data_IF_414215587551
#
_entry.id   IF_414215587551
#
_cell.length_a   1.000
_cell.length_b   1.000
_cell.length_c   1.000
_cell.angle_alpha   90.00
_cell.angle_beta   90.00
_cell.angle_gamma   90.00
#
_symmetry.space_group_name_H-M   'P 1'
#
loop_
_entity.id
_entity.type
_entity.pdbx_description
1 polymer ?
#
# COMPACT_ATOMS: atom_id res chain seq x y z
N UNK A 1 11.81 -17.55 -19.14
CA UNK A 1 10.69 -17.81 -18.17
C UNK A 1 11.25 -16.86 -16.83
N UNK A 2 10.98 -15.33 -17.04
CA UNK A 2 11.78 -14.74 -15.75
C UNK A 2 11.82 -14.69 -14.59
N UNK A 3 12.02 -15.26 -13.61
CA UNK A 3 11.52 -15.24 -12.25
C UNK A 3 11.32 -13.94 -11.74
N UNK A 4 10.34 -12.93 -10.77
CA UNK A 4 9.94 -12.37 -10.15
C UNK A 4 9.92 -13.00 -8.86
N UNK A 5 10.84 -12.03 -7.65
CA UNK A 5 10.50 -12.17 -6.73
C UNK A 5 9.47 -11.00 -5.72
N UNK A 6 8.75 -11.14 -4.88
CA UNK A 6 7.90 -10.55 -4.03
C UNK A 6 8.17 -10.38 -2.45
N UNK A 7 8.48 -9.86 -2.02
CA UNK A 7 8.38 -9.46 -0.45
C UNK A 7 6.74 -9.24 0.19
N UNK A 8 6.75 -9.36 0.95
CA UNK A 8 5.20 -9.29 1.68
C UNK A 8 4.18 -9.71 0.89
N UNK A 9 4.28 -10.68 -0.19
CA UNK A 9 3.78 -11.40 -1.20
C UNK A 9 1.76 -11.68 -0.63
N UNK A 10 1.84 -11.88 0.53
CA UNK A 10 0.56 -12.44 1.42
C UNK A 10 0.18 -10.90 1.63
N UNK A 11 0.44 -9.93 1.28
CA UNK A 11 0.02 -8.48 1.53
C UNK A 11 -1.13 -8.18 0.48
N UNK A 12 -1.86 -6.78 0.51
CA UNK A 12 -3.31 -7.07 -0.47
C UNK A 12 -2.06 -6.72 -1.82
N UNK A 13 -1.12 -5.78 -2.10
CA UNK A 13 -0.17 -5.34 -2.58
C UNK A 13 -0.19 -6.79 -3.49
N UNK A 14 0.93 -7.99 -2.89
CA UNK A 14 1.95 -8.81 -3.20
C UNK A 14 0.72 -9.50 -3.58
N UNK A 15 -0.39 -9.82 -3.12
CA UNK A 15 -1.49 -11.04 -3.48
C UNK A 15 -2.02 -10.80 -4.88
N UNK A 16 -2.22 -9.64 -5.48
CA UNK A 16 -2.90 -8.93 -6.80
C UNK A 16 -1.45 -9.10 -7.97
N UNK A 17 -0.13 -8.33 -7.27
CA UNK A 17 0.67 -8.48 -7.97
C UNK A 17 1.36 -9.54 -8.48
N UNK A 18 0.98 -11.20 -7.66
CA UNK A 18 1.81 -12.06 -7.52
C UNK A 18 0.22 -13.15 -9.13
N UNK A 19 -0.93 -12.35 -8.84
CA UNK A 19 -1.58 -12.87 -9.83
C UNK A 19 -1.19 -12.44 -11.10
N UNK A 20 -0.93 -11.12 -11.32
CA UNK A 20 -1.24 -10.01 -12.70
C UNK A 20 0.43 -10.72 -13.16
N UNK A 21 1.59 -11.03 -12.73
CA UNK A 21 2.76 -11.41 -13.19
C UNK A 21 2.38 -12.73 -13.46
N UNK A 22 1.50 -13.73 -13.18
CA UNK A 22 0.86 -15.34 -13.04
C UNK A 22 0.89 -15.35 -14.73
N UNK A 23 -0.37 -13.97 -15.11
CA UNK A 23 -1.07 -13.61 -15.86
C UNK A 23 -0.32 -13.22 -17.15
N UNK A 24 0.82 -12.62 -16.80
CA UNK A 24 1.90 -12.27 -17.88
C UNK A 24 2.75 -13.59 -18.53
N UNK A 25 2.31 -14.44 -17.28
CA UNK A 25 3.91 -15.52 -17.86
C UNK A 25 5.00 -15.66 -17.53
N UNK A 26 4.82 -14.96 -15.58
CA UNK A 26 6.40 -14.92 -15.18
C UNK A 26 6.21 -16.09 -14.07
N UNK A 27 7.60 -16.59 -13.86
CA UNK A 27 7.58 -17.42 -12.27
C UNK A 27 7.40 -16.71 -11.13
N UNK A 28 6.65 -16.82 -10.28
CA UNK A 28 6.53 -16.08 -9.21
C UNK A 28 7.42 -16.90 -7.74
N UNK A 29 8.02 -15.92 -7.39
CA UNK A 29 8.18 -16.46 -5.73
C UNK A 29 8.00 -15.50 -4.95
N UNK A 30 7.66 -15.96 -3.84
CA UNK A 30 6.76 -15.00 -2.92
C UNK A 30 7.83 -15.29 -1.66
N UNK A 31 8.37 -13.93 -0.55
CA UNK A 31 8.91 -13.84 0.44
C UNK A 31 7.48 -13.58 1.51
N UNK A 32 7.42 -13.79 2.77
CA UNK A 32 6.39 -14.03 3.38
C UNK A 32 7.09 -14.59 5.08
N UNK A 33 6.62 -13.16 6.00
CA UNK A 33 7.08 -13.54 7.52
C UNK A 33 6.00 -14.52 8.07
N UNK A 34 4.74 -14.27 7.65
CA UNK A 34 3.96 -15.52 8.23
C UNK A 34 3.11 -16.45 7.85
N UNK A 35 2.49 -17.20 8.07
CA UNK A 35 1.78 -18.64 7.17
C UNK A 35 0.77 -18.46 7.04
N UNK A 36 0.03 -17.15 6.74
CA UNK A 36 -1.21 -17.01 6.24
C UNK A 36 -1.34 -17.30 4.52
N UNK A 37 -1.33 -18.02 3.96
CA UNK A 37 -1.28 -18.42 2.87
C UNK A 37 -2.52 -18.33 2.15
N UNK A 38 -3.25 -18.05 2.33
CA UNK A 38 -4.79 -17.78 1.99
C UNK A 38 -4.88 -16.54 0.51
N UNK A 39 -3.91 -15.89 0.46
CA UNK A 39 -3.56 -14.74 -0.44
C UNK A 39 -2.71 -15.93 -1.80
N UNK A 40 -2.18 -16.82 -1.55
CA UNK A 40 -1.83 -17.85 -2.39
C UNK A 40 -2.98 -19.05 -3.10
N UNK A 41 -3.74 -19.44 -2.49
CA UNK A 41 -4.56 -20.40 -2.95
C UNK A 41 -5.18 -20.36 -4.25
N UNK A 42 -4.81 -21.67 -4.94
CA UNK A 42 -4.91 -21.89 -6.41
C UNK A 42 -3.70 -21.16 -7.57
N UNK A 43 -2.46 -20.76 -6.79
CA UNK A 43 -1.50 -20.02 -7.81
C UNK A 43 -0.59 -20.96 -7.70
N UNK A 44 0.17 -21.65 -8.87
CA UNK A 44 1.48 -21.31 -9.31
C UNK A 44 2.47 -20.77 -8.61
N UNK A 45 2.55 -20.71 -7.06
CA UNK A 45 3.78 -20.09 -6.41
C UNK A 45 5.06 -20.50 -5.54
N UNK A 46 5.90 -20.49 -5.97
CA UNK A 46 7.33 -20.38 -4.79
C UNK A 46 7.49 -19.94 -3.72
N UNK A 47 6.86 -20.67 -2.72
CA UNK A 47 7.03 -19.41 -1.35
C UNK A 47 8.07 -19.81 -0.32
N UNK A 48 8.98 -18.89 0.01
CA UNK A 48 10.22 -18.86 0.78
C UNK A 48 9.74 -18.15 1.79
N UNK A 49 9.69 -18.86 3.41
CA UNK A 49 9.38 -17.96 4.78
C UNK A 49 10.95 -17.70 5.24
N UNK A 50 10.49 -16.00 5.12
CA UNK A 50 12.03 -15.18 5.43
C UNK A 50 11.56 -14.38 5.77
N UNK A 51 12.87 -13.39 6.59
CA UNK A 51 12.44 -11.84 7.35
C UNK A 51 13.09 -10.94 6.91
N UNK A 52 12.41 -9.45 6.20
CA UNK A 52 13.34 -8.55 5.67
C UNK A 52 13.96 -8.32 6.93
N UNK A 53 14.10 -8.17 7.75
CA UNK A 53 15.16 -7.55 8.87
C UNK A 53 16.10 -8.84 9.20
N UNK A 54 16.27 -9.60 8.67
CA UNK A 54 17.59 -10.94 8.50
C UNK A 54 17.89 -10.86 7.78
N UNK A 55 19.09 -10.28 7.32
CA UNK A 55 19.81 -10.51 5.98
C UNK A 55 19.95 -11.97 5.02
N UNK A 56 20.28 -12.80 5.80
CA UNK A 56 20.79 -13.88 5.56
C UNK A 56 19.60 -14.81 5.41
N UNK A 57 18.53 -14.59 6.20
CA UNK A 57 17.31 -15.53 5.71
C UNK A 57 16.75 -15.15 4.00
N UNK A 58 16.77 -13.66 4.09
CA UNK A 58 16.69 -13.38 2.56
C UNK A 58 17.58 -14.31 1.15
N UNK A 59 18.57 -14.71 1.36
CA UNK A 59 19.69 -14.79 0.08
C UNK A 59 19.54 -15.98 -0.28
N UNK A 60 18.40 -17.11 0.08
CA UNK A 60 17.94 -18.26 -0.62
C UNK A 60 16.46 -17.63 -1.55
N UNK A 61 15.99 -17.08 -1.67
CA UNK A 61 15.12 -16.63 -1.56
C UNK A 61 15.40 -15.79 -3.03
N UNK A 62 16.34 -14.84 -2.93
CA UNK A 62 16.82 -13.90 -3.82
C UNK A 62 17.90 -14.68 -4.98
N UNK A 63 17.99 -16.36 -4.73
CA UNK A 63 18.75 -17.63 -6.04
C UNK A 63 17.51 -17.44 -7.71
N UNK A 64 18.65 -17.30 -8.52
CA UNK A 64 18.05 -17.20 -9.84
C UNK A 64 16.92 -16.08 -10.34
N UNK A 65 16.86 -15.27 -9.17
CA UNK A 65 15.48 -14.33 -9.24
C UNK A 65 16.38 -13.11 -10.58
N UNK A 66 15.29 -12.35 -11.11
CA UNK A 66 15.84 -11.52 -12.29
C UNK A 66 15.41 -10.20 -11.71
N UNK A 67 13.77 -10.01 -11.12
CA UNK A 67 13.16 -8.82 -10.87
C UNK A 67 12.78 -8.85 -9.61
N UNK A 68 12.62 -8.07 -8.56
CA UNK A 68 12.55 -7.85 -7.18
C UNK A 68 11.24 -6.76 -7.38
N UNK A 69 10.06 -7.18 -6.83
CA UNK A 69 8.85 -6.82 -6.11
C UNK A 69 8.86 -6.43 -4.64
N UNK A 70 9.88 -5.16 -4.42
CA UNK A 70 9.76 -5.05 -2.72
C UNK A 70 8.40 -3.95 -2.31
N UNK A 71 7.01 -5.06 -1.88
CA UNK A 71 5.95 -4.52 -1.08
C UNK A 71 5.77 -4.49 0.74
N UNK A 72 6.89 -5.30 1.08
CA UNK A 72 6.87 -5.65 2.39
C UNK A 72 6.92 -4.64 3.18
N UNK A 73 6.00 -3.70 3.87
CA UNK A 73 6.27 -2.66 5.08
C UNK A 73 4.94 -3.03 5.83
N UNK A 74 5.49 -2.34 7.04
CA UNK A 74 4.50 -2.18 8.24
C UNK A 74 3.78 -1.29 8.20
N UNK A 75 2.91 -0.79 8.29
CA UNK A 75 1.84 0.02 7.77
C UNK A 75 1.21 0.53 9.27
N UNK A 76 1.70 1.80 10.16
CA UNK A 76 1.15 2.06 11.72
C UNK A 76 0.98 3.58 11.62
N UNK A 77 -0.29 4.35 11.81
CA UNK A 77 0.15 5.45 12.53
C UNK A 77 0.38 5.95 13.91
N UNK A 78 -0.01 4.29 14.81
CA UNK A 78 0.36 4.46 16.13
C UNK A 78 2.24 4.71 16.36
N UNK A 79 2.66 6.09 17.26
CA UNK A 79 3.63 6.14 17.30
C UNK A 79 4.75 4.96 18.44
N UNK A 80 3.50 4.11 18.75
CA UNK A 80 4.32 3.17 19.63
C UNK A 80 4.74 2.13 18.86
N UNK A 81 4.75 1.84 17.66
CA UNK A 81 5.25 0.98 17.05
C UNK A 81 6.65 1.56 16.03
N UNK A 82 6.96 3.00 16.17
CA UNK A 82 8.04 3.78 15.32
C UNK A 82 9.00 2.84 15.18
N UNK A 83 9.99 1.95 16.65
CA UNK A 83 11.09 1.16 16.41
C UNK A 83 10.59 0.06 15.17
N UNK A 84 9.43 -0.53 15.34
CA UNK A 84 8.72 -1.70 14.29
C UNK A 84 8.86 -1.17 12.78
N UNK A 85 8.34 0.20 12.73
CA UNK A 85 8.14 0.58 11.57
C UNK A 85 9.94 0.91 10.82
N UNK A 86 10.54 1.38 11.93
CA UNK A 86 11.46 1.85 11.35
C UNK A 86 12.72 0.37 10.96
N UNK A 87 12.83 -0.83 12.17
CA UNK A 87 13.10 -2.17 11.62
C UNK A 87 12.31 -2.56 10.22
N UNK A 88 11.28 -2.58 10.01
CA UNK A 88 10.78 -3.38 8.82
C UNK A 88 11.00 -2.08 7.91
N UNK A 89 10.84 -0.98 7.94
CA UNK A 89 10.21 -0.07 6.40
C UNK A 89 11.79 0.48 6.15
N UNK A 90 12.92 0.59 7.15
CA UNK A 90 14.00 0.94 6.73
C UNK A 90 15.24 -0.06 6.37
N UNK A 91 15.46 -0.86 7.93
CA UNK A 91 16.30 -1.64 7.77
C UNK A 91 15.90 -2.61 6.54
N UNK A 92 14.93 -3.15 6.62
CA UNK A 92 14.35 -4.37 6.34
C UNK A 92 14.52 -3.81 4.65
N UNK A 93 14.13 -2.53 4.10
CA UNK A 93 14.52 -1.95 2.81
C UNK A 93 15.93 -2.07 2.38
N UNK A 94 16.87 -1.82 3.53
CA UNK A 94 18.49 -1.84 3.28
C UNK A 94 18.60 -3.21 2.70
N UNK A 95 18.19 -4.35 3.57
CA UNK A 95 18.75 -5.54 3.60
C UNK A 95 18.17 -6.11 2.45
N UNK A 96 17.16 -5.75 1.91
CA UNK A 96 16.77 -6.58 0.07
C UNK A 96 17.19 -5.66 -0.83
N UNK A 97 17.75 -4.07 -0.48
CA UNK A 97 18.73 -3.68 -1.84
C UNK A 97 20.10 -4.10 -1.62
N UNK A 98 20.77 -4.69 -0.66
CA UNK A 98 22.08 -5.04 -0.35
C UNK A 98 22.17 -6.24 -1.32
N UNK A 99 20.92 -7.51 -0.44
CA UNK A 99 21.18 -8.79 -1.47
C UNK A 99 20.44 -8.68 -2.79
N UNK A 100 20.00 -7.93 -3.36
CA UNK A 100 19.42 -7.47 -4.57
C UNK A 100 20.96 -7.49 -5.09
N UNK A 101 21.82 -6.59 -4.58
CA UNK A 101 23.48 -6.21 -5.08
C UNK A 101 24.14 -7.24 -5.04
N UNK A 102 23.72 -8.50 -3.81
CA UNK A 102 24.88 -9.55 -4.04
C UNK A 102 24.06 -10.56 -5.15
N UNK A 103 22.90 -10.57 -5.32
CA UNK A 103 22.18 -11.28 -6.42
C UNK A 103 22.54 -10.96 -7.61
N UNK A 104 22.69 -9.64 -7.99
CA UNK A 104 22.67 -9.51 -9.42
C UNK A 104 21.65 -9.61 -9.89
N UNK A 105 20.57 -8.69 -9.25
CA UNK A 105 19.16 -8.76 -9.60
C UNK A 105 19.04 -7.49 -11.08
N UNK A 106 18.65 -8.01 -11.80
CA UNK A 106 18.24 -7.00 -12.93
C UNK A 106 17.28 -5.63 -12.98
N UNK A 107 16.43 -5.70 -11.91
CA UNK A 107 15.62 -4.45 -12.09
C UNK A 107 14.98 -4.82 -10.11
N UNK A 108 14.99 -3.95 -9.40
CA UNK A 108 13.99 -3.73 -8.41
C UNK A 108 13.00 -3.19 -8.69
N UNK A 109 11.70 -2.98 -8.28
CA UNK A 109 10.24 -1.78 -7.96
C UNK A 109 10.33 -1.97 -6.30
N UNK A 110 10.92 -0.83 -5.99
CA UNK A 110 10.15 -0.65 -4.41
C UNK A 110 8.77 0.58 -4.62
N UNK A 111 8.49 -0.25 -3.31
CA UNK A 111 6.92 0.62 -3.04
C UNK A 111 7.22 1.30 -1.62
N UNK A 112 7.26 2.49 -1.98
CA UNK A 112 7.03 3.67 -1.35
C UNK A 112 5.98 4.39 -1.07
N UNK A 113 5.45 5.59 -0.70
CA UNK A 113 3.84 5.90 -0.49
C UNK A 113 4.23 7.30 -0.95
N UNK A 114 3.00 7.93 -1.49
CA UNK A 114 2.85 9.59 -1.28
C UNK A 114 3.07 10.32 -0.23
N UNK A 115 2.90 9.59 1.15
CA UNK A 115 3.00 10.19 2.52
C UNK A 115 4.52 10.45 2.55
N UNK A 116 5.85 9.43 2.04
CA UNK A 116 7.35 9.77 1.92
C UNK A 116 7.45 11.50 1.35
N UNK A 117 6.54 11.94 0.54
CA UNK A 117 6.56 13.20 0.16
C UNK A 117 6.25 14.36 1.31
N UNK A 118 6.82 15.40 1.19
CA UNK A 118 6.39 16.64 2.19
C UNK A 118 4.71 17.20 1.92
N UNK A 119 3.96 17.53 2.40
CA UNK A 119 2.71 17.36 2.19
C UNK A 119 2.38 19.33 1.59
N UNK A 120 2.57 19.92 2.46
CA UNK A 120 2.89 21.50 1.90
C UNK A 120 3.65 21.88 0.82
N UNK A 121 2.93 22.53 0.37
CA UNK A 121 1.88 23.03 -0.15
C UNK A 121 0.87 22.23 -0.24
N UNK A 122 -0.57 22.34 0.58
CA UNK A 122 -1.45 21.73 -0.09
C UNK A 122 -2.40 21.96 -1.02
N UNK A 123 -2.02 23.10 -1.75
CA UNK A 123 -3.00 24.24 -2.78
C UNK A 123 -2.57 24.01 -4.00
N UNK A 124 -0.87 23.28 -3.95
CA UNK A 124 -0.34 22.80 -5.40
C UNK A 124 -0.75 21.26 -5.42
N UNK A 125 -0.41 20.86 -6.62
CA UNK A 125 -0.52 19.28 -7.05
C UNK A 125 0.69 18.22 -6.06
N UNK A 126 0.49 17.33 -6.22
CA UNK A 126 2.16 16.94 -5.49
C UNK A 126 2.52 15.93 -6.95
N UNK A 127 3.53 16.37 -7.07
CA UNK A 127 4.45 15.79 -8.15
C UNK A 127 5.73 14.63 -7.23
N UNK A 128 6.50 14.16 -8.25
CA UNK A 128 7.43 13.60 -8.23
C UNK A 128 9.05 14.41 -7.68
N UNK A 129 8.66 15.69 -7.77
CA UNK A 129 10.08 16.62 -7.42
C UNK A 129 9.92 17.18 -6.32
N UNK A 130 8.40 17.33 -5.75
CA UNK A 130 8.23 17.58 -4.25
C UNK A 130 9.73 16.92 -3.24
N UNK A 131 9.64 17.42 -2.54
CA UNK A 131 10.86 16.84 -1.15
C UNK A 131 10.65 15.97 -0.43
N UNK A 132 11.16 14.89 -0.22
CA UNK A 132 10.68 13.94 1.09
C UNK A 132 10.65 14.36 2.57
N UNK A 133 10.07 14.18 3.28
CA UNK A 133 9.61 13.77 4.62
C UNK A 133 11.21 13.68 4.98
N UNK A 134 11.61 15.08 6.08
CA UNK A 134 12.78 14.88 6.22
C UNK A 134 12.64 15.11 8.29
N UNK A 135 11.64 15.65 8.39
CA UNK A 135 11.64 16.30 10.49
C UNK A 135 11.51 15.27 11.10
N UNK A 136 12.22 15.00 12.17
CA UNK A 136 12.32 13.32 12.90
C UNK A 136 10.81 13.69 13.62
N UNK A 137 10.13 15.01 14.00
CA UNK A 137 8.86 14.51 14.75
C UNK A 137 7.82 14.53 13.42
N UNK A 138 7.80 14.33 11.94
CA UNK A 138 6.84 13.67 11.74
C UNK A 138 5.98 12.23 12.09
N UNK A 139 5.25 12.15 11.46
CA UNK A 139 4.77 10.95 11.14
C UNK A 139 5.26 9.60 11.19
N UNK A 140 5.63 8.99 11.84
CA UNK A 140 6.86 7.66 11.70
C UNK A 140 6.50 6.66 10.60
N UNK A 141 5.61 7.14 9.82
CA UNK A 141 5.04 5.75 8.50
C UNK A 141 6.13 6.89 7.91
N UNK A 142 5.30 7.78 7.49
CA UNK A 142 5.75 9.08 6.38
C UNK A 142 7.22 9.03 6.23
N UNK A 143 8.05 9.28 7.25
CA UNK A 143 9.52 9.33 7.56
C UNK A 143 9.97 7.93 7.27
N UNK A 144 9.59 6.88 7.91
CA UNK A 144 9.79 5.61 7.50
C UNK A 144 9.97 5.40 6.01
N UNK A 145 8.87 5.75 5.26
CA UNK A 145 9.15 5.94 3.65
C UNK A 145 9.95 6.41 3.17
N UNK A 146 9.76 7.60 3.48
CA UNK A 146 11.29 8.59 2.85
C UNK A 146 12.36 8.24 3.11
N UNK A 147 12.68 7.57 4.09
CA UNK A 147 13.89 7.00 4.89
C UNK A 147 14.34 5.72 3.60
N UNK A 148 13.86 4.71 3.83
CA UNK A 148 13.42 3.50 2.98
C UNK A 148 13.92 4.44 1.39
N UNK A 149 13.16 5.05 1.65
CA UNK A 149 13.40 5.32 -0.58
C UNK A 149 14.49 6.09 -0.56
N UNK A 150 15.36 6.86 -0.02
CA UNK A 150 16.69 7.50 0.63
C UNK A 150 17.70 5.96 0.36
N UNK A 151 17.55 5.05 0.74
CA UNK A 151 18.37 3.91 1.09
C UNK A 151 18.20 3.11 -0.81
N UNK A 152 17.10 3.15 -1.26
CA UNK A 152 16.68 2.97 -2.51
C UNK A 152 17.85 3.56 -3.18
N UNK A 153 17.77 4.90 -3.28
CA UNK A 153 18.14 6.00 -4.10
C UNK A 153 19.71 6.07 -4.14
N UNK A 154 19.94 5.64 -2.78
CA UNK A 154 21.64 5.84 -2.30
C UNK A 154 22.17 4.44 -3.50
N UNK A 155 21.53 3.09 -3.23
CA UNK A 155 21.66 1.83 -4.56
C UNK A 155 22.06 2.01 -5.83
N UNK A 156 21.01 3.03 -6.24
CA UNK A 156 20.98 3.65 -7.71
C UNK A 156 22.17 3.97 -8.39
N UNK A 157 23.12 4.58 -7.76
CA UNK A 157 23.92 5.61 -7.89
C UNK A 157 25.34 4.41 -9.04
N UNK A 158 25.73 3.31 -8.67
CA UNK A 158 26.34 2.47 -8.96
C UNK A 158 26.08 0.94 -8.91
N UNK A 159 25.06 0.38 -8.17
CA UNK A 159 24.73 -0.97 -7.89
C UNK A 159 23.68 -1.69 -7.84
N UNK A 160 22.57 -1.05 -8.68
CA UNK A 160 21.11 -1.57 -8.45
C UNK A 160 20.32 -0.62 -9.16
N UNK A 161 19.37 -1.18 -10.40
CA UNK A 161 18.72 -0.81 -11.59
C UNK A 161 17.26 -0.77 -10.43
N UNK A 162 16.80 0.54 -9.87
CA UNK A 162 15.47 0.63 -9.34
C UNK A 162 14.62 1.55 -9.48
N UNK A 163 13.83 1.55 -9.21
CA UNK A 163 12.63 2.32 -9.62
C UNK A 163 12.04 2.28 -8.49
N UNK A 164 11.49 3.31 -8.18
CA UNK A 164 10.26 3.67 -7.20
C UNK A 164 9.11 3.96 -7.60
N UNK A 165 7.90 3.45 -7.06
CA UNK A 165 6.51 3.51 -6.93
C UNK A 165 5.84 3.82 -6.01
N UNK A 166 5.10 5.14 -5.91
CA UNK A 166 4.16 6.10 -4.63
C UNK A 166 2.80 5.89 -4.97
N UNK A 167 2.31 4.69 -4.83
CA UNK A 167 0.67 4.59 -4.54
C UNK A 167 0.15 6.10 -3.87
N UNK A 168 -0.86 6.26 -4.44
CA UNK A 168 -2.06 6.58 -3.17
C UNK A 168 -2.76 5.80 -2.44
N UNK A 169 -4.03 6.06 -1.47
CA UNK A 169 -4.72 5.24 -1.20
C UNK A 169 -5.25 3.65 -1.82
N UNK A 170 -4.22 2.39 -1.33
CA UNK A 170 -5.02 1.65 -2.17
C UNK A 170 -6.25 1.09 -1.40
N UNK A 171 -7.22 0.49 -2.80
CA UNK A 171 -8.20 -0.30 -2.72
C UNK A 171 -8.59 -1.36 -3.41
N UNK A 172 -9.16 -2.32 -3.38
CA UNK A 172 -9.24 -3.38 -4.91
C UNK A 172 -9.69 -4.61 -4.02
N UNK A 173 -10.35 -5.90 -4.90
CA UNK A 173 -10.41 -7.26 -4.17
C UNK A 173 -9.10 -7.77 -3.59
N UNK A 174 -9.11 -9.33 -3.86
CA UNK A 174 -8.07 -9.99 -2.78
C UNK A 174 -6.87 -9.14 -1.78
N UNK A 175 -7.75 -8.59 -0.75
CA UNK A 175 -7.43 -8.10 0.50
C UNK A 175 -7.54 -9.11 1.62
N UNK A 176 -7.09 -9.88 1.87
CA UNK A 176 -6.80 -11.50 2.20
C UNK A 176 -6.96 -10.89 3.77
N UNK A 177 -6.22 -9.72 4.56
CA UNK A 177 -6.09 -9.49 5.86
C UNK A 177 -6.27 -7.90 5.62
N UNK A 178 -8.04 -7.41 5.83
CA UNK A 178 -8.15 -6.51 5.13
C UNK A 178 -7.51 -4.76 6.22
N UNK A 179 -6.80 -4.03 5.27
CA UNK A 179 -6.68 -2.85 5.52
C UNK A 179 -7.34 -2.12 6.44
N UNK A 180 -7.06 -0.46 6.78
CA UNK A 180 -7.99 0.51 7.03
C UNK A 180 -8.99 0.69 6.03
N UNK A 181 -8.80 0.71 4.55
CA UNK A 181 -9.72 0.69 3.59
C UNK A 181 -10.76 -0.24 3.35
N UNK A 182 -10.17 -1.17 3.12
CA UNK A 182 -11.16 -2.44 2.78
C UNK A 182 -11.49 -3.01 4.45
N UNK A 183 -11.13 -2.30 5.43
CA UNK A 183 -12.10 -2.73 7.05
C UNK A 183 -13.38 -2.15 7.20
N UNK A 184 -12.73 -0.62 6.52
CA UNK A 184 -13.83 0.81 6.30
C UNK A 184 -14.88 0.14 5.61
N UNK A 185 -15.10 -0.43 4.17
CA UNK A 185 -16.09 -0.79 3.59
C UNK A 185 -16.66 -1.89 4.03
N UNK A 186 -16.17 -2.91 4.82
CA UNK A 186 -16.92 -4.19 5.23
C UNK A 186 -17.56 -3.99 6.27
N UNK A 187 -17.40 -2.66 6.98
CA UNK A 187 -17.74 -2.37 8.28
C UNK A 187 -19.30 -0.77 7.56
N UNK A 188 -19.02 -0.85 6.51
CA UNK A 188 -19.80 0.07 6.21
C UNK A 188 -21.37 -0.78 5.74
N UNK A 189 -20.84 -1.78 4.90
CA UNK A 189 -21.39 -2.80 4.00
C UNK A 189 -22.13 -3.61 4.80
N UNK A 190 -21.69 -3.99 6.14
CA UNK A 190 -22.60 -5.05 7.43
C UNK A 190 -23.31 -3.48 7.81
N UNK A 191 -23.13 -2.29 7.76
CA UNK A 191 -24.28 -1.25 8.79
C UNK A 191 -23.37 -0.96 9.80
N UNK A 192 -22.65 -1.51 10.62
CA UNK A 192 -21.65 -1.49 11.41
C UNK A 192 -21.17 0.18 11.71
N UNK A 193 -20.98 0.73 10.77
CA UNK A 193 -20.84 2.34 10.71
C UNK A 193 -22.46 3.15 10.55
N UNK A 194 -22.85 4.11 11.25
CA UNK A 194 -24.25 4.63 11.37
C UNK A 194 -23.89 5.97 10.84
N UNK A 195 -22.21 6.51 10.96
CA UNK A 195 -22.49 7.86 10.75
C UNK A 195 -20.91 8.18 9.77
N UNK A 196 -20.91 8.56 8.97
CA UNK A 196 -19.90 9.03 7.58
C UNK A 196 -19.04 10.11 8.42
N UNK A 197 -17.99 10.24 8.09
CA UNK A 197 -17.02 11.19 7.77
C UNK A 197 -16.54 12.16 6.73
N UNK A 198 -16.63 13.35 7.30
CA UNK A 198 -16.59 14.40 6.12
C UNK A 198 -15.10 14.35 5.48
N UNK A 199 -14.42 13.48 4.54
CA UNK A 199 -12.92 12.76 4.22
C UNK A 199 -12.87 12.05 3.26
N UNK A 200 -11.79 12.50 2.44
CA UNK A 200 -11.76 12.10 1.61
C UNK A 200 -10.39 11.98 0.55
N UNK A 201 -9.72 10.79 -0.09
CA UNK A 201 -8.48 10.51 -0.45
C UNK A 201 -8.44 10.31 -1.88
N UNK A 202 -6.95 10.21 -2.07
CA UNK A 202 -7.07 9.44 -3.86
C UNK A 202 -6.72 8.22 -4.22
N UNK A 203 -7.86 7.30 -4.24
CA UNK A 203 -7.82 6.04 -4.32
C UNK A 203 -7.46 5.21 -5.57
N UNK A 204 -6.45 4.34 -5.65
CA UNK A 204 -6.33 3.60 -6.98
C UNK A 204 -6.63 1.96 -6.81
N UNK A 205 -6.91 1.62 -7.78
CA UNK A 205 -7.22 0.13 -7.68
C UNK A 205 -6.14 -0.18 -7.72
N UNK A 206 -6.15 -1.82 -6.81
CA UNK A 206 -4.47 -2.30 -6.73
C UNK A 206 -4.17 -3.38 -7.78
N UNK A 207 -4.86 -3.80 -8.76
CA UNK A 207 -4.90 -4.50 -9.73
C UNK A 207 -4.48 -3.05 -11.03
N UNK A 208 -4.71 -2.05 -10.94
CA UNK A 208 -4.39 -0.91 -11.79
C UNK A 208 -2.32 -0.54 -11.98
N UNK A 209 -2.46 -0.59 -9.98
CA UNK A 209 -1.09 -0.28 -9.32
C UNK A 209 -0.15 -1.75 -10.05
N UNK A 210 -0.73 -2.81 -9.66
CA UNK A 210 -0.16 -4.20 -9.95
C UNK A 210 0.31 -4.18 -11.74
N UNK A 211 -0.09 -3.84 -11.95
CA UNK A 211 -0.27 -3.39 -13.58
C UNK A 211 0.96 -2.19 -14.07
N UNK A 212 0.98 -1.13 -13.71
CA UNK A 212 1.82 -0.32 -13.12
C UNK A 212 3.26 -0.28 -13.09
N UNK A 213 3.49 -1.24 -12.02
CA UNK A 213 4.71 -2.12 -11.20
C UNK A 213 5.35 -2.91 -12.20
N UNK A 214 4.23 -3.42 -12.46
CA UNK A 214 5.14 -4.79 -13.89
C UNK A 214 5.63 -3.98 -15.45
N UNK A 215 4.82 -3.06 -15.05
CA UNK A 215 5.23 -1.93 -16.44
C UNK A 215 6.70 -1.30 -16.26
N UNK A 216 6.93 -1.00 -14.18
CA UNK A 216 7.87 -0.48 -14.15
C UNK A 216 8.71 -1.18 -14.31
N UNK A 217 8.49 -2.56 -13.86
CA UNK A 217 10.16 -2.99 -13.99
C UNK A 217 10.48 -3.51 -15.27
N UNK A 218 9.76 -2.94 -16.59
CA UNK A 218 10.28 -3.42 -17.72
C UNK A 218 10.85 -2.20 -18.16
N UNK A 219 9.59 -0.79 -18.27
CA UNK A 219 10.31 0.30 -18.61
C UNK A 219 10.69 1.71 -17.61
N UNK A 220 11.01 1.48 -16.61
CA UNK A 220 10.92 2.35 -15.50
C UNK A 220 12.36 2.80 -15.58
N UNK A 221 12.30 4.04 -14.92
CA UNK A 221 14.00 4.45 -15.45
C UNK A 221 14.96 4.78 -14.15
N UNK A 222 16.12 4.12 -13.74
CA UNK A 222 16.87 3.78 -12.79
C UNK A 222 16.90 5.00 -11.89
N UNK A 223 16.47 5.03 -10.80
CA UNK A 223 16.27 6.19 -9.48
C UNK A 223 15.13 6.93 -10.01
N UNK A 224 13.87 6.63 -10.52
CA UNK A 224 13.08 7.52 -10.83
C UNK A 224 12.20 7.25 -9.62
N UNK A 225 11.20 8.02 -9.92
CA UNK A 225 9.88 8.59 -8.84
C UNK A 225 8.98 8.27 -9.49
N UNK A 226 7.88 7.44 -9.13
CA UNK A 226 6.38 7.45 -10.03
C UNK A 226 5.24 7.69 -9.45
N UNK A 227 4.68 8.36 -9.37
CA UNK A 227 3.18 8.81 -8.59
C UNK A 227 1.93 7.67 -9.19
N UNK A 228 1.40 7.12 -8.37
CA UNK A 228 0.46 6.39 -9.03
C UNK A 228 -0.46 6.32 -8.37
N UNK A 229 -1.60 6.91 -8.62
CA UNK A 229 -2.83 7.43 -8.21
C UNK A 229 -3.65 7.42 -8.99
N UNK A 230 -5.17 7.15 -8.41
CA UNK A 230 -6.55 7.13 -8.78
C UNK A 230 -7.40 8.29 -8.91
N UNK A 231 -8.51 8.30 -8.39
CA UNK A 231 -9.65 8.72 -8.35
C UNK A 231 -9.57 9.95 -7.03
N UNK A 232 -9.92 10.99 -6.51
CA UNK A 232 -10.14 11.45 -5.51
C UNK A 232 -11.75 11.33 -5.08
N UNK A 233 -11.79 10.52 -4.10
CA UNK A 233 -13.17 10.66 -4.01
C UNK A 233 -13.16 10.46 -2.07
N UNK A 234 -14.80 11.40 -2.05
CA UNK A 234 -15.08 11.31 -0.29
C UNK A 234 -16.42 10.35 0.18
N UNK A 235 -15.12 9.92 1.36
CA UNK A 235 -15.83 9.11 2.37
C UNK A 235 -17.10 8.71 2.04
N UNK A 236 -18.20 9.52 2.19
CA UNK A 236 -19.89 9.35 1.94
C UNK A 236 -19.83 9.25 0.46
N UNK A 237 -19.09 9.55 -0.38
CA UNK A 237 -19.35 8.81 -1.66
C UNK A 237 -19.39 7.50 -2.08
N UNK A 238 -18.23 6.70 -1.21
CA UNK A 238 -17.88 5.49 -1.34
C UNK A 238 -18.96 4.73 -0.27
N UNK A 239 -19.57 5.25 0.53
CA UNK A 239 -20.82 4.83 1.21
C UNK A 239 -21.87 4.56 0.36
N UNK A 240 -22.38 5.50 -0.11
CA UNK A 240 -23.40 5.35 -1.07
C UNK A 240 -23.08 4.59 -2.33
N UNK A 241 -22.16 4.40 -3.04
CA UNK A 241 -21.80 3.60 -4.17
C UNK A 241 -22.13 1.87 -3.08
N UNK A 242 -21.60 1.75 -1.74
CA UNK A 242 -22.21 0.34 -1.34
C UNK A 242 -23.21 0.25 -1.12
N UNK A 243 -23.86 0.99 -1.04
CA UNK A 243 -25.13 1.10 -0.47
C UNK A 243 -26.14 1.03 -1.47
N UNK A 244 -25.75 1.65 -2.60
CA UNK A 244 -26.91 1.24 -4.03
C UNK A 244 -26.24 -0.44 -4.53
N UNK A 245 -25.31 -0.66 -4.81
CA UNK A 245 -24.36 -1.62 -4.62
C UNK A 245 -25.35 -2.84 -3.90
N UNK A 246 -25.44 -2.73 -2.85
CA UNK A 246 -26.25 -3.84 -1.79
C UNK A 246 -27.83 -4.19 -1.30
N UNK A 247 -28.22 -3.04 -2.23
CA UNK A 247 -29.63 -1.81 -1.63
C UNK A 247 -29.71 -2.03 -0.39
N UNK A 248 -28.98 -1.30 0.45
CA UNK A 248 -29.09 -0.93 1.56
C UNK A 248 -28.85 0.44 1.72
N UNK A 249 -29.65 1.24 2.65
CA UNK A 249 -29.10 2.51 3.30
C UNK A 249 -28.02 2.66 3.56
N UNK A 250 -27.37 3.39 3.50
CA UNK A 250 -26.37 3.71 4.27
C UNK A 250 -26.48 5.14 4.77
N UNK A 251 -26.16 5.58 6.16
CA UNK A 251 -26.61 6.80 7.02
C UNK A 251 -25.70 7.94 6.52
N UNK A 252 -26.38 8.84 5.81
CA UNK A 252 -25.85 9.77 5.64
C UNK A 252 -25.60 11.48 5.76
N UNK A 253 -25.58 11.17 7.49
CA UNK A 253 -24.92 12.50 7.93
C UNK A 253 -23.66 12.51 8.02
N UNK A 254 -22.58 13.22 7.04
CA UNK A 254 -21.55 13.56 7.17
C UNK A 254 -21.22 14.42 8.65
N UNK A 255 -20.41 13.47 9.51
CA UNK A 255 -19.89 14.74 10.09
C UNK A 255 -18.50 14.84 10.10
N UNK A 256 -18.19 16.04 10.63
CA UNK A 256 -16.66 16.98 10.48
C UNK A 256 -15.73 15.87 10.91
N UNK A 257 -14.23 16.10 9.86
CA UNK A 257 -13.34 15.28 10.39
C UNK A 257 -13.04 15.87 12.21
N UNK A 258 -13.28 17.07 12.54
CA UNK A 258 -12.87 17.47 14.18
C UNK A 258 -13.52 16.24 15.34
N UNK A 259 -14.66 15.31 14.56
CA UNK A 259 -15.23 14.71 15.33
C UNK A 259 -14.64 13.04 15.35
N UNK A 260 -13.61 13.24 15.06
CA UNK A 260 -12.96 11.92 15.12
C UNK A 260 -11.75 12.35 16.16
N UNK A 261 -11.82 13.47 17.03
CA UNK A 261 -10.80 13.21 17.94
C UNK A 261 -11.68 13.15 18.98
N UNK A 262 -13.09 12.65 19.02
CA UNK A 262 -14.04 11.85 20.45
C UNK A 262 -13.37 10.66 20.67
N UNK A 263 -13.21 9.99 19.13
CA UNK A 263 -12.62 8.62 19.32
C UNK A 263 -11.52 8.08 19.90
N UNK A 264 -10.35 9.41 19.76
CA UNK A 264 -8.73 9.12 20.04
C UNK A 264 -9.04 8.48 21.60
N UNK A 265 -9.52 8.97 22.50
CA UNK A 265 -9.51 8.14 23.72
C UNK A 265 -10.48 6.87 24.21
N UNK A 266 -11.23 6.74 23.07
CA UNK A 266 -11.75 5.27 23.10
C UNK A 266 -10.54 4.31 22.54
N UNK A 267 -10.25 4.72 21.67
CA UNK A 267 -9.34 4.28 21.20
C UNK A 267 -7.69 3.80 21.83
N UNK A 268 -7.24 4.74 22.90
CA UNK A 268 -6.38 4.39 23.84
C UNK A 268 -6.89 3.57 24.49
N UNK A 269 -7.99 3.59 25.69
CA UNK A 269 -8.36 2.67 26.41
C UNK A 269 -8.58 1.11 25.71
N UNK A 270 -8.87 1.37 24.66
CA UNK A 270 -9.43 -0.40 23.80
C UNK A 270 -8.24 -0.87 23.71
N UNK A 271 -6.92 -0.33 23.37
CA UNK A 271 -5.49 -0.57 23.11
C UNK A 271 -4.95 -1.20 23.90
N UNK A 272 -4.92 -1.31 25.09
CA UNK A 272 -4.76 -1.44 26.28
C UNK A 272 -5.16 -3.06 26.66
N UNK A 273 -6.27 -3.39 26.34
CA UNK A 273 -7.14 -4.80 26.17
C UNK A 273 -6.44 -5.53 24.45
N UNK A 274 -6.52 -5.01 23.82
CA UNK A 274 -6.48 -5.72 22.53
C UNK A 274 -5.11 -5.92 21.96
N UNK A 275 -4.31 -5.33 22.64
CA UNK A 275 -2.39 -5.29 22.31
C UNK A 275 -2.32 -4.95 20.57
N UNK A 276 -3.92 -4.19 20.21
CA UNK A 276 -3.45 -4.16 18.49
C UNK A 276 -3.10 -2.76 18.74
N UNK A 277 -2.30 -1.94 17.35
CA UNK A 277 -2.60 -0.69 17.01
C UNK A 277 -3.87 -0.15 16.85
N UNK A 278 -3.31 1.34 17.61
CA UNK A 278 -4.69 2.23 17.23
C UNK A 278 -4.93 2.61 16.00
N UNK A 279 -6.26 2.58 15.59
CA UNK A 279 -6.61 2.86 14.59
C UNK A 279 -7.26 4.11 14.15
N UNK A 280 -7.55 5.05 15.56
CA UNK A 280 -7.36 6.54 15.34
C UNK A 280 -6.63 6.97 16.12
N UNK A 281 -5.92 7.57 15.86
CA UNK A 281 -4.69 8.69 16.27
C UNK A 281 -4.79 10.08 16.06
N UNK A 282 -4.11 10.82 16.82
CA UNK A 282 -4.21 12.52 15.81
C UNK A 282 -3.42 12.22 14.77
N UNK A 283 -2.29 11.79 14.91
CA UNK A 283 -1.49 11.00 13.93
C UNK A 283 -2.60 11.41 12.24
N UNK A 284 -3.44 9.82 12.80
CA UNK A 284 -4.71 9.68 11.65
C UNK A 284 -5.52 10.88 10.88
N UNK A 285 -5.82 11.83 12.02
CA UNK A 285 -6.69 12.67 11.68
C UNK A 285 -5.64 13.73 10.79
N UNK A 286 -4.72 13.70 11.14
CA UNK A 286 -3.89 14.84 10.49
C UNK A 286 -3.66 14.18 8.68
N UNK A 287 -3.29 12.65 9.02
CA UNK A 287 -3.01 12.02 7.60
C UNK A 287 -4.34 12.24 6.67
N UNK A 288 -5.29 12.24 7.45
CA UNK A 288 -7.01 12.89 6.74
C UNK A 288 -7.01 14.32 6.30
N UNK A 289 -6.68 15.35 7.11
CA UNK A 289 -6.74 16.58 7.15
C UNK A 289 -6.06 17.30 5.58
N UNK A 290 -4.96 16.26 5.64
CA UNK A 290 -3.68 16.75 4.33
C UNK A 290 -3.55 15.62 3.34
N UNK A 291 -4.40 15.19 3.06
CA UNK A 291 -4.58 14.13 1.93
C UNK A 291 -4.44 15.00 0.76
N UNK A 292 -3.52 15.28 0.10
CA UNK A 292 -4.24 15.39 -1.55
C UNK A 292 -4.91 15.28 -2.46
N UNK A 293 -5.17 16.53 -2.87
CA UNK A 293 -6.53 16.40 -3.82
C UNK A 293 -6.03 15.86 -5.41
N UNK A 294 -4.75 16.73 -5.42
CA UNK A 294 -4.62 16.57 -7.41
C UNK A 294 -3.10 16.00 -7.27
N UNK A 295 -3.15 14.41 -7.76
CA UNK A 295 -2.27 13.95 -8.11
C UNK A 295 -1.84 13.31 -9.47
N UNK A 296 -1.49 14.22 -10.20
CA UNK A 296 -1.59 13.50 -11.87
C UNK A 296 -0.89 12.78 -12.13
N UNK A 297 -0.61 12.00 -11.35
CA UNK A 297 0.63 10.81 -12.19
C UNK A 297 1.02 11.00 -13.58
N UNK A 298 1.57 12.01 -13.90
CA UNK A 298 1.77 12.38 -15.51
C UNK A 298 2.84 11.20 -15.71
N UNK A 299 4.18 11.19 -15.10
CA UNK A 299 5.31 10.13 -15.09
C UNK A 299 4.75 8.85 -15.39
N UNK A 300 3.97 8.46 -15.01
CA UNK A 300 3.46 6.81 -14.42
C UNK A 300 2.27 7.35 -15.67
N UNK A 301 1.86 7.55 -16.03
CA UNK A 301 0.50 7.41 -17.10
C UNK A 301 1.36 7.01 -18.80
N UNK A 302 2.13 8.07 -18.78
CA UNK A 302 2.91 8.79 -20.06
C UNK A 302 4.16 7.37 -20.51
N UNK A 303 5.23 6.97 -19.31
CA UNK A 303 5.87 6.29 -19.30
C UNK A 303 5.99 4.45 -19.05
N UNK A 304 4.83 4.73 -18.42
CA UNK A 304 4.67 2.96 -17.81
C UNK A 304 3.44 2.73 -18.41
N UNK A 305 2.47 3.66 -18.67
CA UNK A 305 1.68 3.34 -18.96
C UNK A 305 0.20 3.60 -18.26
N UNK A 306 -0.02 4.03 -17.04
CA UNK A 306 -0.71 3.87 -16.09
C UNK A 306 -2.10 4.33 -16.48
N UNK A 307 -2.97 3.51 -16.39
CA UNK A 307 -4.09 3.91 -16.37
C UNK A 307 -5.28 3.31 -15.15
N UNK A 308 -6.00 4.19 -14.88
CA UNK A 308 -7.25 3.61 -13.74
C UNK A 308 -8.51 3.14 -14.36
N UNK A 309 -8.97 2.04 -14.05
CA UNK A 309 -10.54 1.41 -13.89
C UNK A 309 -11.74 2.55 -13.46
N UNK A 310 -12.75 2.65 -14.18
CA UNK A 310 -13.71 3.09 -13.16
C UNK A 310 -13.87 2.64 -12.14
N UNK A 311 -13.98 3.83 -11.17
CA UNK A 311 -13.84 3.32 -9.40
C UNK A 311 -15.13 2.45 -8.90
N UNK A 312 -16.03 2.65 -9.33
CA UNK A 312 -17.53 1.72 -9.20
C UNK A 312 -17.10 0.23 -9.34
N UNK A 313 -16.22 0.04 -10.23
CA UNK A 313 -15.70 -1.39 -10.46
C UNK A 313 -14.60 -1.86 -9.82
N UNK A 314 -14.44 -1.21 -9.13
CA UNK A 314 -13.18 -1.38 -7.96
C UNK A 314 -14.15 -1.62 -6.65
N UNK A 315 -14.93 -0.74 -6.10
CA UNK A 315 -15.91 -1.22 -5.12
C UNK A 315 -16.76 -2.44 -5.27
N UNK A 316 -17.12 -2.83 -6.77
CA UNK A 316 -17.85 -3.89 -6.97
C UNK A 316 -17.42 -4.97 -6.46
N UNK A 317 -15.99 -5.26 -7.38
CA UNK A 317 -15.19 -6.10 -6.95
C UNK A 317 -14.61 -6.45 -5.58
N UNK A 318 -14.16 -5.36 -5.02
CA UNK A 318 -14.04 -5.71 -3.70
C UNK A 318 -14.97 -6.17 -2.44
N UNK A 319 -16.62 -5.26 -2.88
CA UNK A 319 -17.66 -5.88 -1.95
C UNK A 319 -17.91 -7.10 -2.57
N UNK A 320 -17.75 -7.79 -3.81
CA UNK A 320 -18.28 -9.39 -3.88
C UNK A 320 -17.05 -10.15 -3.56
N UNK A 321 -15.71 -9.96 -3.42
CA UNK A 321 -14.54 -10.57 -2.93
C UNK A 321 -14.49 -10.72 -1.59
N UNK A 322 -15.33 -9.36 -0.69
CA UNK A 322 -15.73 -10.06 0.92
C UNK A 322 -16.77 -10.42 1.16
N UNK A 323 -17.81 -10.64 0.07
CA UNK A 323 -18.87 -11.48 0.44
C UNK A 323 -18.98 -12.56 0.18
N UNK A 324 -18.11 -13.04 -0.80
CA UNK A 324 -17.52 -14.65 -1.10
C UNK A 324 -16.76 -15.19 -0.07
N UNK A 325 -16.22 -14.39 0.97
CA UNK A 325 -15.27 -14.64 1.91
C UNK A 325 -16.46 -14.48 2.95
N UNK A 326 -17.13 -14.40 3.23
CA UNK A 326 -18.10 -14.27 4.14
C UNK A 326 -18.27 -13.21 5.18
N UNK A 327 -17.28 -12.25 4.90
CA UNK A 327 -17.11 -10.43 5.71
C UNK A 327 -17.72 -9.55 5.42
N UNK A 328 -18.36 -9.37 4.68
CA UNK A 328 -19.87 -9.10 4.44
C UNK A 328 -21.33 -9.67 4.11
N UNK A 329 -22.07 -9.63 4.92
CA UNK A 329 -23.65 -10.67 4.71
C UNK A 329 -24.30 -9.98 3.23
N UNK A 330 -24.73 -10.96 3.04
CA UNK A 330 -26.14 -10.54 1.64
C UNK A 330 -27.02 -10.25 2.60
#
# INVERSE_FOLDING_TARGET
MTLALITGGSGHVGANLSRELINQGYKVRCIDYDNDYRAFENLDIELIKADITDKDSLKPAFKDVEVVFHTAAFISLDRRYENLIRKINVEGTKNVCEVSVDANIKKLVHFSSIDAFQREPMDEPLYESRNLVSDPKSIPYDLSKADGQRIVLDFTNNYLDASIIHPTSIMGPNDFKPGLNCQSMIDIANQKRLLNIDFGYNYVDVRDLSKTAINCSIKGVNGQNYLVGGEFLMFPEIAKMIGELLDRRTLLAALPISSMYFNVPYEIVKSKFTKKPRLMTIDTIHTIKTAHKLIPCTLAKNELGHANRPFIETITDTVNFFIDRGLIKN
#
